data_IF_609077581542
#
_entry.id   IF_609077581542
#
_cell.length_a   1.000
_cell.length_b   1.000
_cell.length_c   1.000
_cell.angle_alpha   90.00
_cell.angle_beta   90.00
_cell.angle_gamma   90.00
#
_symmetry.space_group_name_H-M   'P 1'
#
loop_
_entity.id
_entity.type
_entity.pdbx_description
1 polymer ?
#
# COMPACT_ATOMS: atom_id res chain seq x y z
N UNK A 1 -2.09 18.21 64.94
CA UNK A 1 -3.68 17.46 65.61
C UNK A 1 -4.53 17.38 64.03
N UNK A 2 -4.85 15.90 64.18
CA UNK A 2 -5.09 15.14 62.72
C UNK A 2 -6.32 15.40 62.71
N UNK A 3 -6.74 15.51 61.40
CA UNK A 3 -8.41 15.56 60.65
C UNK A 3 -8.01 14.39 59.53
N UNK A 4 -8.78 13.40 59.66
CA UNK A 4 -8.94 12.22 58.38
C UNK A 4 -10.36 12.30 58.79
N UNK A 5 -11.20 12.29 57.81
CA UNK A 5 -12.51 12.19 57.37
C UNK A 5 -12.59 9.82 57.03
N UNK A 6 -13.16 9.79 58.16
CA UNK A 6 -13.49 8.29 58.26
C UNK A 6 -13.95 7.18 56.66
N UNK A 7 -13.35 6.44 56.68
CA UNK A 7 -13.46 5.16 55.81
C UNK A 7 -15.24 4.87 55.80
N UNK A 8 -15.94 4.91 55.33
CA UNK A 8 -17.29 4.08 55.01
C UNK A 8 -17.04 3.03 54.97
N UNK A 9 -17.69 1.75 55.83
CA UNK A 9 -16.95 0.42 55.28
C UNK A 9 -18.46 -0.15 54.44
N UNK A 10 -18.53 -0.17 53.13
CA UNK A 10 -19.71 -1.08 53.28
C UNK A 10 -19.30 -2.68 52.75
N UNK A 11 -20.24 -3.33 53.46
CA UNK A 11 -20.66 -4.55 53.90
C UNK A 11 -20.63 -5.13 52.55
N UNK A 12 -20.29 -5.66 52.07
CA UNK A 12 -19.88 -7.04 50.72
C UNK A 12 -20.79 -8.31 50.97
N UNK A 13 -21.76 -8.58 50.68
CA UNK A 13 -22.18 -9.53 50.94
C UNK A 13 -21.72 -10.53 50.61
N UNK A 14 -21.12 -11.82 51.05
CA UNK A 14 -20.47 -12.87 50.84
C UNK A 14 -21.80 -13.71 50.32
N UNK A 15 -21.69 -13.55 48.90
CA UNK A 15 -22.91 -14.72 48.61
C UNK A 15 -21.54 -15.47 48.26
N UNK A 16 -21.82 -16.77 48.97
CA UNK A 16 -21.14 -18.16 48.31
C UNK A 16 -21.51 -18.46 46.91
N UNK A 17 -20.74 -18.40 46.69
CA UNK A 17 -20.50 -19.12 44.90
C UNK A 17 -19.36 -20.05 45.46
N UNK A 18 -20.00 -21.04 45.52
CA UNK A 18 -19.58 -22.56 45.69
C UNK A 18 -18.69 -22.66 44.30
N UNK A 19 -17.15 -23.08 44.51
CA UNK A 19 -16.52 -23.38 42.84
C UNK A 19 -16.76 -24.28 41.66
N UNK A 20 -17.72 -23.16 41.25
CA UNK A 20 -17.84 -23.69 39.50
C UNK A 20 -16.95 -24.99 39.05
N UNK A 21 -17.14 -26.44 39.33
CA UNK A 21 -16.64 -27.12 38.93
C UNK A 21 -16.53 -26.96 37.47
N UNK A 22 -15.40 -27.15 36.49
CA UNK A 22 -15.50 -26.79 35.08
C UNK A 22 -16.07 -27.93 34.07
N UNK A 23 -17.67 -27.84 34.39
CA UNK A 23 -18.43 -28.55 33.61
C UNK A 23 -18.09 -28.73 32.45
N UNK A 24 -17.58 -29.73 31.53
CA UNK A 24 -17.03 -30.11 30.57
C UNK A 24 -18.06 -29.69 29.76
N UNK A 25 -17.80 -28.21 28.64
CA UNK A 25 -18.57 -28.41 27.76
C UNK A 25 -18.21 -28.23 26.61
N UNK A 26 -19.31 -28.50 25.61
CA UNK A 26 -19.21 -29.56 24.40
C UNK A 26 -18.67 -28.55 23.77
N UNK A 27 -17.64 -29.64 23.17
CA UNK A 27 -16.78 -28.74 22.13
C UNK A 27 -17.15 -27.67 20.92
N UNK A 28 -18.46 -28.73 20.53
CA UNK A 28 -19.19 -27.85 19.75
C UNK A 28 -19.92 -26.52 20.17
N UNK A 29 -20.02 -26.05 21.55
CA UNK A 29 -20.76 -24.66 22.23
C UNK A 29 -19.09 -24.19 22.30
N UNK A 30 -17.94 -24.57 22.79
CA UNK A 30 -16.64 -23.44 23.21
C UNK A 30 -16.23 -23.12 21.70
N UNK A 31 -16.85 -24.04 20.25
CA UNK A 31 -16.68 -23.25 19.03
C UNK A 31 -17.08 -22.37 18.61
N UNK A 32 -18.80 -22.55 18.87
CA UNK A 32 -19.56 -21.57 18.45
C UNK A 32 -19.38 -20.08 19.20
N UNK A 33 -19.12 -20.59 20.50
CA UNK A 33 -18.91 -18.89 21.08
C UNK A 33 -17.61 -18.51 21.14
N UNK A 34 -16.26 -19.08 20.23
CA UNK A 34 -15.19 -18.62 19.83
C UNK A 34 -15.55 -18.29 18.19
N UNK A 35 -16.16 -19.17 17.76
CA UNK A 35 -16.88 -18.39 16.17
C UNK A 35 -17.68 -16.96 16.35
N UNK A 36 -18.54 -16.41 17.26
CA UNK A 36 -19.35 -15.33 18.16
C UNK A 36 -18.14 -14.48 18.34
N UNK A 37 -17.24 -14.78 18.85
CA UNK A 37 -16.24 -13.61 19.56
C UNK A 37 -15.17 -13.17 18.37
N UNK A 38 -15.09 -13.89 17.68
CA UNK A 38 -14.05 -13.38 15.92
C UNK A 38 -15.17 -13.30 14.76
N UNK A 39 -16.18 -13.09 14.72
CA UNK A 39 -17.09 -13.34 13.74
C UNK A 39 -16.42 -12.52 12.68
N UNK A 40 -16.06 -12.10 12.71
CA UNK A 40 -15.56 -10.78 11.34
C UNK A 40 -14.21 -11.75 11.03
N UNK A 41 -13.72 -11.98 11.61
CA UNK A 41 -12.59 -12.98 10.97
C UNK A 41 -12.77 -13.89 10.45
N UNK A 42 -13.74 -14.96 10.90
CA UNK A 42 -14.19 -15.83 10.44
C UNK A 42 -14.94 -15.86 9.41
N UNK A 43 -15.56 -14.92 8.85
CA UNK A 43 -16.33 -14.22 7.85
C UNK A 43 -15.38 -13.95 6.25
N UNK A 44 -14.10 -13.20 7.25
CA UNK A 44 -13.01 -12.93 6.16
C UNK A 44 -12.44 -14.01 6.04
N UNK A 45 -12.02 -14.81 5.94
CA UNK A 45 -11.53 -16.34 6.32
C UNK A 45 -12.34 -17.21 5.06
N UNK A 46 -13.57 -16.96 5.36
CA UNK A 46 -14.45 -17.75 4.58
C UNK A 46 -14.64 -17.51 3.23
N UNK A 47 -14.84 -15.89 3.35
CA UNK A 47 -14.65 -15.17 2.20
C UNK A 47 -13.78 -15.17 0.76
N UNK A 48 -12.34 -15.31 1.56
CA UNK A 48 -10.99 -15.29 0.37
C UNK A 48 -11.31 -17.12 0.40
N UNK A 49 -11.72 -18.23 1.18
CA UNK A 49 -11.80 -19.51 1.02
C UNK A 49 -12.74 -19.98 -0.62
N UNK A 50 -14.04 -18.87 0.14
CA UNK A 50 -15.04 -19.00 -0.76
C UNK A 50 -15.14 -18.27 -2.36
N UNK A 51 -14.65 -17.08 -1.98
CA UNK A 51 -13.95 -16.86 -3.39
C UNK A 51 -12.66 -17.23 -4.43
N UNK A 52 -11.69 -17.51 -3.45
CA UNK A 52 -10.60 -19.16 -4.42
C UNK A 52 -11.35 -19.58 -4.74
N UNK A 53 -12.29 -20.35 -4.34
CA UNK A 53 -12.97 -21.89 -4.88
C UNK A 53 -13.86 -21.55 -5.79
N UNK A 54 -14.64 -20.34 -5.96
CA UNK A 54 -15.25 -20.05 -6.73
C UNK A 54 -14.76 -19.32 -8.01
N UNK A 55 -13.78 -18.86 -7.75
CA UNK A 55 -12.95 -18.26 -8.92
C UNK A 55 -12.48 -19.32 -9.61
N UNK A 56 -11.95 -20.44 -8.83
CA UNK A 56 -11.39 -21.58 -9.62
C UNK A 56 -12.12 -22.27 -10.36
N UNK A 57 -13.48 -22.74 -10.08
CA UNK A 57 -14.21 -23.42 -10.33
C UNK A 57 -14.95 -22.53 -11.70
N UNK A 58 -15.14 -21.34 -11.53
CA UNK A 58 -15.81 -20.45 -12.90
C UNK A 58 -14.90 -20.28 -13.98
N UNK A 59 -13.54 -20.45 -13.61
CA UNK A 59 -12.56 -20.36 -14.49
C UNK A 59 -12.39 -21.74 -15.44
N UNK A 60 -12.70 -23.12 -15.04
CA UNK A 60 -12.87 -24.42 -15.65
C UNK A 60 -13.87 -24.48 -16.10
N UNK A 61 -15.25 -23.70 -15.68
CA UNK A 61 -16.54 -24.29 -16.46
C UNK A 61 -16.79 -23.85 -17.88
N UNK A 62 -16.49 -22.07 -18.19
CA UNK A 62 -16.54 -21.65 -19.01
C UNK A 62 -15.72 -20.44 -19.66
N UNK A 63 -15.53 -20.00 -20.62
CA UNK A 63 -14.63 -18.71 -21.14
C UNK A 63 -15.93 -17.40 -20.64
N UNK A 64 -15.73 -16.97 -19.40
CA UNK A 64 -17.05 -15.96 -19.13
C UNK A 64 -16.53 -14.85 -20.04
N UNK A 65 -17.86 -14.05 -20.39
CA UNK A 65 -17.67 -13.01 -21.01
C UNK A 65 -17.25 -11.90 -19.77
N UNK A 66 -16.10 -10.62 -20.53
CA UNK A 66 -15.87 -10.09 -19.60
C UNK A 66 -16.80 -9.48 -18.56
N UNK A 67 -18.04 -8.88 -19.20
CA UNK A 67 -18.83 -7.90 -18.60
C UNK A 67 -19.57 -9.20 -17.41
N UNK A 68 -19.70 -10.24 -16.88
CA UNK A 68 -20.07 -10.65 -15.79
C UNK A 68 -18.69 -11.20 -15.22
N UNK A 69 -17.51 -10.62 -15.39
CA UNK A 69 -16.14 -11.09 -14.70
C UNK A 69 -16.56 -9.31 -14.28
N UNK A 70 -16.70 -8.26 -14.83
CA UNK A 70 -17.01 -7.09 -14.14
C UNK A 70 -17.71 -7.09 -13.06
N UNK A 71 -18.90 -7.57 -13.40
CA UNK A 71 -20.69 -7.96 -12.54
C UNK A 71 -19.67 -8.50 -10.91
N UNK A 72 -19.30 -9.73 -11.21
CA UNK A 72 -18.82 -10.23 -10.01
C UNK A 72 -17.37 -9.42 -9.25
N UNK A 73 -17.03 -8.81 -9.92
CA UNK A 73 -15.86 -8.25 -9.01
C UNK A 73 -15.96 -6.68 -8.65
N UNK A 74 -17.59 -6.30 -9.01
CA UNK A 74 -17.89 -4.93 -8.90
C UNK A 74 -17.98 -5.00 -7.30
N UNK A 75 -18.78 -5.69 -6.42
CA UNK A 75 -18.71 -5.81 -4.75
C UNK A 75 -17.09 -5.16 -4.36
N UNK A 76 -16.42 -5.91 -4.49
CA UNK A 76 -14.57 -5.99 -4.50
C UNK A 76 -14.33 -4.40 -4.89
N UNK A 77 -14.75 -3.93 -6.30
CA UNK A 77 -14.36 -2.72 -6.49
C UNK A 77 -14.64 -1.72 -5.88
N UNK A 78 -16.10 -1.77 -5.18
CA UNK A 78 -16.72 -0.72 -4.17
C UNK A 78 -16.03 -0.82 -2.95
N UNK A 79 -15.63 -2.17 -2.01
CA UNK A 79 -15.18 -2.26 -0.89
C UNK A 79 -13.50 -1.18 -1.03
N UNK A 80 -12.72 -1.20 -2.49
CA UNK A 80 -11.83 -0.77 -2.81
C UNK A 80 -11.89 0.87 -2.78
N UNK A 81 -12.79 1.28 -3.35
CA UNK A 81 -12.97 2.63 -3.25
C UNK A 81 -13.37 3.23 -1.97
N UNK A 82 -14.05 2.41 -0.94
CA UNK A 82 -14.65 2.95 0.48
C UNK A 82 -13.36 3.00 1.31
N UNK A 83 -12.30 1.90 1.51
CA UNK A 83 -11.11 1.73 2.07
C UNK A 83 -10.03 3.09 1.39
N UNK A 84 -10.24 3.57 -0.07
CA UNK A 84 -9.50 4.73 -0.45
C UNK A 84 -9.51 5.83 0.16
N UNK A 85 -11.36 6.07 0.09
CA UNK A 85 -11.88 7.45 0.79
C UNK A 85 -11.32 7.71 2.04
N UNK A 86 -11.20 7.06 3.05
CA UNK A 86 -10.85 6.56 4.26
C UNK A 86 -9.41 7.11 4.64
N UNK A 87 -8.50 6.70 3.71
CA UNK A 87 -6.92 7.04 3.72
C UNK A 87 -6.86 8.32 4.04
N UNK A 88 -7.01 9.42 3.41
CA UNK A 88 -6.93 10.49 3.75
C UNK A 88 -7.74 10.76 4.79
N UNK A 89 -8.25 11.25 5.22
CA UNK A 89 -9.40 11.72 7.03
C UNK A 89 -8.41 10.80 7.73
N UNK A 90 -7.92 9.42 7.58
CA UNK A 90 -7.26 8.72 8.74
C UNK A 90 -6.24 9.11 8.76
N UNK A 91 -5.17 9.24 7.47
CA UNK A 91 -3.91 9.64 7.55
C UNK A 91 -3.38 11.57 8.31
N UNK A 92 -4.53 12.17 8.01
CA UNK A 92 -4.21 13.50 8.89
C UNK A 92 -4.71 13.09 9.94
N UNK A 93 -5.90 12.83 10.52
CA UNK A 93 -6.74 13.11 11.95
C UNK A 93 -5.55 12.22 12.84
N UNK A 94 -4.93 11.11 12.45
CA UNK A 94 -4.30 10.12 13.17
C UNK A 94 -3.17 10.61 13.44
N UNK A 95 -2.00 11.23 12.56
CA UNK A 95 -0.65 12.12 12.60
C UNK A 95 -0.89 12.82 13.15
N UNK A 96 -1.66 14.06 13.20
CA UNK A 96 -1.54 15.23 14.33
C UNK A 96 -1.95 14.62 15.18
N UNK A 97 -2.97 14.09 15.72
CA UNK A 97 -3.33 13.59 17.11
C UNK A 97 -2.02 13.02 17.84
N UNK A 98 -1.47 11.99 17.19
CA UNK A 98 -0.40 11.20 17.42
C UNK A 98 0.86 11.90 17.57
N UNK A 99 1.00 12.93 17.22
CA UNK A 99 2.33 13.62 17.05
C UNK A 99 1.95 15.44 18.25
N UNK A 100 0.94 15.76 18.13
CA UNK A 100 0.57 16.46 18.86
C UNK A 100 0.81 16.37 20.54
N UNK A 101 0.51 15.14 21.03
CA UNK A 101 0.67 14.43 22.22
C UNK A 101 1.72 14.39 22.79
N UNK A 102 3.09 14.08 21.61
CA UNK A 102 4.43 14.00 22.02
C UNK A 102 5.19 15.35 22.09
N UNK A 103 5.99 15.72 23.07
CA UNK A 103 7.25 16.53 23.11
C UNK A 103 7.61 16.29 22.03
N UNK A 104 8.40 17.09 21.21
CA UNK A 104 9.51 17.39 20.32
C UNK A 104 10.38 16.46 20.00
N UNK A 105 11.14 16.07 21.27
CA UNK A 105 12.54 15.10 21.70
C UNK A 105 11.99 13.77 22.11
N UNK A 106 10.51 13.46 22.12
CA UNK A 106 10.22 12.32 22.77
C UNK A 106 9.60 11.69 20.84
N UNK A 107 9.17 13.11 20.40
CA UNK A 107 8.81 12.62 18.63
C UNK A 107 9.84 12.49 17.68
N UNK A 108 11.41 13.09 17.49
CA UNK A 108 12.61 12.86 17.24
C UNK A 108 12.76 11.27 17.54
N UNK A 109 13.01 11.39 19.03
CA UNK A 109 13.28 9.85 19.18
C UNK A 109 12.59 8.64 18.91
N UNK A 110 10.94 8.97 18.98
CA UNK A 110 10.12 7.52 18.41
C UNK A 110 10.39 7.57 16.85
N UNK A 111 10.53 8.74 16.32
CA UNK A 111 10.55 8.59 14.60
C UNK A 111 12.26 8.03 14.61
N UNK A 112 13.43 8.87 15.23
CA UNK A 112 14.54 8.01 14.34
C UNK A 112 14.70 6.45 14.96
N UNK A 113 14.16 5.88 15.32
CA UNK A 113 13.57 4.64 16.11
C UNK A 113 13.07 3.72 15.17
N UNK A 114 11.78 4.24 14.72
CA UNK A 114 11.07 3.92 13.57
C UNK A 114 11.66 3.54 12.13
N UNK A 115 12.31 4.88 11.85
CA UNK A 115 13.63 4.67 10.85
C UNK A 115 14.23 3.86 10.78
N UNK A 116 15.04 3.50 11.74
CA UNK A 116 16.48 2.64 11.84
C UNK A 116 15.39 1.27 11.73
N UNK A 117 14.49 0.84 12.16
CA UNK A 117 13.88 -0.08 12.10
C UNK A 117 12.92 -0.62 10.90
N UNK A 118 12.48 0.25 10.03
CA UNK A 118 12.07 0.23 8.50
C UNK A 118 13.72 -0.20 7.72
N UNK A 119 14.28 0.98 7.94
CA UNK A 119 15.46 0.81 6.73
C UNK A 119 16.03 -0.83 7.10
N UNK A 120 16.46 -1.00 8.20
CA UNK A 120 17.20 -2.51 8.46
C UNK A 120 16.24 -3.82 8.18
N UNK A 121 15.25 -3.64 8.33
CA UNK A 121 14.18 -5.05 7.85
C UNK A 121 13.94 -4.59 6.53
N UNK A 122 14.39 -3.77 5.70
CA UNK A 122 14.12 -3.57 4.17
C UNK A 122 15.23 -4.27 3.67
N UNK A 123 16.72 -3.86 4.28
CA UNK A 123 17.77 -4.27 3.93
C UNK A 123 17.96 -5.80 3.98
N UNK A 124 17.68 -6.51 5.29
CA UNK A 124 17.59 -7.67 5.62
C UNK A 124 16.48 -8.01 4.74
N UNK A 125 15.62 -7.88 4.14
CA UNK A 125 14.57 -8.62 3.32
C UNK A 125 14.97 -8.41 1.67
N UNK A 126 15.73 -7.16 1.06
CA UNK A 126 16.70 -7.04 -0.12
C UNK A 126 17.74 -8.16 -0.18
N UNK A 127 18.45 -8.10 0.94
CA UNK A 127 20.10 -9.44 1.09
C UNK A 127 19.26 -10.74 1.06
N UNK A 128 18.17 -11.20 1.77
CA UNK A 128 17.33 -12.42 1.32
C UNK A 128 17.08 -12.46 0.36
N UNK A 129 16.53 -11.56 -0.19
CA UNK A 129 16.24 -12.38 -1.35
C UNK A 129 16.84 -12.30 -2.71
N UNK A 130 17.94 -11.73 -2.72
CA UNK A 130 19.12 -11.99 -3.52
C UNK A 130 19.85 -12.89 -3.49
N UNK A 131 20.12 -13.77 -2.08
CA UNK A 131 20.29 -14.91 -1.94
C UNK A 131 19.92 -15.74 -2.39
N UNK A 132 18.21 -15.91 -1.92
CA UNK A 132 17.33 -16.39 -2.40
C UNK A 132 17.65 -16.80 -3.95
N UNK A 133 16.96 -15.28 -4.97
CA UNK A 133 17.39 -15.43 -6.26
C UNK A 133 18.69 -16.27 -6.77
N UNK A 134 19.53 -16.01 -6.46
CA UNK A 134 21.26 -16.26 -6.38
C UNK A 134 21.16 -18.35 -6.21
N UNK A 135 20.63 -18.36 -4.59
CA UNK A 135 20.20 -19.81 -5.11
C UNK A 135 19.47 -20.12 -5.83
N UNK A 136 18.82 -19.89 -6.03
CA UNK A 136 17.53 -20.59 -6.78
C UNK A 136 17.61 -20.83 -8.56
N UNK A 137 18.11 -19.08 -8.96
CA UNK A 137 18.25 -19.38 -10.26
C UNK A 137 16.76 -18.96 -11.15
N UNK A 138 15.77 -18.23 -10.32
CA UNK A 138 14.72 -18.85 -11.64
C UNK A 138 14.07 -18.48 -12.78
N UNK A 139 14.23 -19.28 -13.12
CA UNK A 139 14.12 -19.24 -15.17
C UNK A 139 14.57 -20.00 -16.06
N UNK A 140 14.16 -19.77 -16.87
CA UNK A 140 15.08 -21.33 -18.40
C UNK A 140 15.28 -20.34 -19.51
N UNK A 141 16.78 -19.89 -20.00
CA UNK A 141 16.89 -19.61 -20.70
C UNK A 141 16.74 -19.80 -21.93
N UNK A 142 15.96 -21.17 -22.36
CA UNK A 142 15.58 -21.47 -23.19
C UNK A 142 14.24 -20.72 -23.75
N UNK A 143 13.42 -20.28 -23.03
CA UNK A 143 12.14 -19.85 -22.84
C UNK A 143 12.12 -18.26 -23.33
N UNK A 144 13.65 -17.54 -23.11
CA UNK A 144 13.49 -16.35 -23.31
C UNK A 144 13.38 -16.42 -24.91
N UNK A 145 14.33 -16.99 -25.91
CA UNK A 145 13.50 -17.23 -27.46
C UNK A 145 12.61 -17.30 -28.21
N UNK A 146 11.05 -17.41 -26.85
CA UNK A 146 10.19 -17.32 -27.01
C UNK A 146 8.89 -16.26 -26.94
N UNK A 147 10.12 -15.43 -26.07
CA UNK A 147 9.30 -14.35 -25.57
C UNK A 147 8.89 -12.99 -26.26
N UNK A 148 10.07 -12.81 -27.28
CA UNK A 148 9.56 -11.40 -28.44
C UNK A 148 10.33 -10.82 -27.63
N UNK A 149 10.62 -9.36 -28.35
CA UNK A 149 11.34 -8.06 -27.78
C UNK A 149 10.09 -7.12 -27.16
N UNK A 150 9.83 -7.24 -25.69
CA UNK A 150 9.02 -6.71 -24.97
C UNK A 150 9.37 -5.57 -25.35
N UNK A 151 7.88 -4.64 -25.37
CA UNK A 151 8.22 -3.10 -25.49
C UNK A 151 9.43 -2.17 -25.14
N UNK A 152 9.40 -1.68 -25.46
CA UNK A 152 10.80 -0.87 -24.54
C UNK A 152 9.79 0.22 -24.19
N UNK A 153 9.62 0.31 -22.75
CA UNK A 153 9.24 0.94 -21.98
C UNK A 153 10.39 2.63 -22.26
N UNK A 154 9.79 3.90 -21.74
CA UNK A 154 10.52 4.48 -22.06
C UNK A 154 11.71 4.63 -20.36
N UNK A 155 12.95 4.91 -20.56
CA UNK A 155 13.70 4.61 -19.68
C UNK A 155 13.69 5.58 -18.68
N UNK A 156 13.10 5.22 -17.79
CA UNK A 156 12.85 6.43 -16.18
C UNK A 156 14.39 6.50 -16.01
N UNK A 157 15.16 7.23 -15.87
CA UNK A 157 15.92 7.24 -15.07
C UNK A 157 15.82 7.24 -13.51
N UNK A 158 16.74 6.61 -12.77
CA UNK A 158 16.65 6.03 -11.46
C UNK A 158 17.14 7.32 -10.72
N UNK A 159 17.82 8.52 -11.31
CA UNK A 159 18.23 10.04 -10.67
C UNK A 159 16.61 11.06 -10.96
N UNK A 160 15.73 10.78 -11.92
CA UNK A 160 14.35 11.21 -12.20
C UNK A 160 13.58 11.25 -10.99
N UNK A 161 13.95 9.41 -10.98
CA UNK A 161 12.67 8.86 -9.81
C UNK A 161 12.96 9.67 -8.45
N UNK A 162 14.70 9.46 -8.09
CA UNK A 162 14.48 10.11 -6.49
C UNK A 162 14.27 11.59 -6.49
N UNK A 163 14.64 12.22 -7.40
CA UNK A 163 14.10 13.45 -7.39
C UNK A 163 12.78 13.89 -7.68
N UNK A 164 11.50 13.32 -8.14
CA UNK A 164 10.80 13.01 -8.11
C UNK A 164 9.89 12.50 -6.81
N UNK A 165 10.75 11.34 -5.59
CA UNK A 165 10.59 11.46 -4.32
C UNK A 165 10.66 12.91 -3.92
N UNK A 166 11.76 13.66 -3.96
CA UNK A 166 12.02 14.83 -2.62
C UNK A 166 10.79 15.82 -3.17
N UNK A 167 10.63 15.73 -4.51
CA UNK A 167 9.69 16.98 -4.97
C UNK A 167 8.00 16.73 -4.53
N UNK A 168 8.00 15.40 -4.52
CA UNK A 168 6.54 14.92 -3.73
C UNK A 168 6.53 15.04 -2.19
N UNK A 169 7.65 14.76 -1.61
CA UNK A 169 7.88 14.76 -0.03
C UNK A 169 7.39 16.07 0.27
N UNK A 170 7.40 17.40 -0.57
CA UNK A 170 7.23 18.88 -0.65
C UNK A 170 6.36 19.23 -1.81
N UNK A 171 5.00 19.12 -1.59
CA UNK A 171 4.26 19.20 -2.61
C UNK A 171 4.02 20.83 -2.51
N UNK A 172 3.42 21.07 -3.81
CA UNK A 172 3.90 22.80 -4.29
C UNK A 172 1.84 23.42 -3.80
N UNK A 173 0.85 22.04 -3.26
CA UNK A 173 -0.35 22.44 -2.88
C UNK A 173 -0.93 21.39 -1.81
N UNK A 174 -1.38 21.44 -0.99
CA UNK A 174 -1.99 20.34 -0.02
C UNK A 174 -3.21 19.95 -0.39
N UNK A 175 -3.87 20.80 -1.11
CA UNK A 175 -5.38 20.11 -1.55
C UNK A 175 -4.91 19.42 -3.02
N UNK A 176 -4.30 19.98 -4.07
CA UNK A 176 -3.83 19.20 -5.22
C UNK A 176 -2.66 17.69 -4.23
N UNK A 177 -1.98 17.54 -3.66
CA UNK A 177 -1.85 16.38 -3.09
C UNK A 177 -2.30 15.53 -2.58
N UNK A 178 -3.51 15.69 -2.83
CA UNK A 178 -5.04 14.54 -2.04
C UNK A 178 -5.29 14.23 -3.41
N UNK A 179 -5.04 14.51 -4.90
CA UNK A 179 -5.62 13.68 -6.09
C UNK A 179 -4.40 13.79 -7.36
N UNK A 180 -3.31 14.20 -6.78
CA UNK A 180 -2.29 14.51 -7.80
C UNK A 180 -0.35 14.07 -7.59
N UNK A 181 -0.36 13.64 -7.69
CA UNK A 181 1.40 13.71 -7.52
C UNK A 181 2.25 14.22 -8.85
N UNK A 182 3.72 14.45 -8.78
CA UNK A 182 4.75 15.02 -9.62
C UNK A 182 5.25 13.57 -9.90
N UNK A 183 5.55 13.59 -11.55
CA UNK A 183 5.98 12.74 -11.86
C UNK A 183 7.20 13.41 -12.82
N UNK A 184 8.70 13.03 -13.25
CA UNK A 184 9.14 13.46 -14.25
C UNK A 184 8.84 12.58 -16.10
N UNK A 185 8.85 13.06 -16.67
CA UNK A 185 8.13 12.10 -17.90
C UNK A 185 8.76 12.41 -19.51
N UNK A 186 9.11 11.48 -20.29
CA UNK A 186 10.41 11.64 -21.17
C UNK A 186 9.23 11.71 -22.10
N UNK A 187 9.75 13.23 -23.16
CA UNK A 187 8.62 13.32 -24.17
C UNK A 187 9.36 13.61 -25.19
N UNK A 188 9.02 12.85 -26.63
CA UNK A 188 9.98 13.17 -27.42
C UNK A 188 9.22 14.25 -28.71
N UNK A 189 9.90 15.29 -28.65
CA UNK A 189 9.55 16.84 -29.15
C UNK A 189 10.20 16.32 -30.43
N UNK A 190 9.19 17.06 -31.54
CA UNK A 190 9.83 17.27 -33.08
C UNK A 190 10.33 18.64 -32.41
N UNK A 191 11.90 18.75 -32.65
CA UNK A 191 12.50 20.09 -32.73
C UNK A 191 12.35 20.85 -34.34
N UNK A 192 11.97 21.73 -34.51
CA UNK A 192 12.10 21.97 -36.24
C UNK A 192 13.47 22.25 -36.36
N UNK A 193 14.07 22.13 -37.36
CA UNK A 193 15.76 22.55 -37.27
C UNK A 193 16.26 24.25 -37.97
N UNK A 194 17.62 24.21 -37.05
CA UNK A 194 17.52 25.62 -36.88
C UNK A 194 17.68 26.34 -38.67
N UNK A 195 16.82 27.72 -38.59
CA UNK A 195 16.31 28.19 -39.31
C UNK A 195 17.95 28.41 -39.93
N UNK A 196 18.69 28.30 -41.37
CA UNK A 196 19.47 28.81 -41.55
C UNK A 196 19.39 30.15 -42.11
N UNK A 197 19.99 30.73 -41.46
CA UNK A 197 20.15 32.92 -42.45
C UNK A 197 19.69 32.70 -43.27
N UNK A 198 19.04 33.29 -44.45
CA UNK A 198 18.42 33.65 -45.58
C UNK A 198 20.05 34.25 -46.36
N UNK A 199 20.66 32.97 -47.31
CA UNK A 199 21.77 33.50 -47.87
C UNK A 199 21.72 34.71 -48.78
N UNK A 200 22.67 35.46 -48.71
CA UNK A 200 23.08 37.04 -49.03
C UNK A 200 22.58 37.10 -50.71
N UNK A 201 21.82 38.22 -51.42
CA UNK A 201 21.21 38.52 -52.17
C UNK A 201 22.17 37.88 -53.61
N UNK A 202 23.90 37.77 -53.59
CA UNK A 202 24.52 37.17 -54.64
C UNK A 202 24.36 35.93 -54.98
N UNK A 203 24.19 34.99 -53.34
CA UNK A 203 24.01 33.39 -53.40
C UNK A 203 22.73 32.48 -53.91
N UNK A 204 21.24 33.33 -53.73
CA UNK A 204 20.38 33.00 -54.24
C UNK A 204 20.26 33.24 -55.74
N UNK A 205 21.10 33.39 -56.50
CA UNK A 205 21.28 34.00 -58.01
C UNK A 205 22.30 32.51 -58.37
N UNK A 206 22.88 31.82 -57.85
CA UNK A 206 23.58 31.00 -58.00
C UNK A 206 22.59 29.36 -57.59
N UNK A 207 22.14 29.58 -56.23
CA UNK A 207 20.80 28.63 -55.55
C UNK A 207 19.68 28.38 -57.13
N UNK A 208 19.38 29.38 -57.96
CA UNK A 208 18.14 29.01 -58.84
C UNK A 208 18.54 27.92 -60.02
N UNK A 209 20.14 28.15 -60.18
CA UNK A 209 20.47 27.34 -61.39
C UNK A 209 20.82 25.81 -61.15
N UNK A 210 20.51 25.75 -59.85
CA UNK A 210 21.13 24.24 -59.00
C UNK A 210 19.95 23.77 -58.64
N UNK A 211 18.49 23.87 -59.15
CA UNK A 211 18.13 22.68 -58.69
C UNK A 211 17.80 21.47 -58.41
N UNK A 212 18.66 21.23 -57.24
CA UNK A 212 18.69 19.74 -56.92
C UNK A 212 17.89 20.00 -55.31
N UNK A 213 16.97 18.97 -55.13
CA UNK A 213 15.80 19.10 -54.46
C UNK A 213 16.37 19.16 -53.07
N UNK A 214 16.09 20.32 -52.24
CA UNK A 214 16.47 20.32 -51.24
C UNK A 214 15.21 19.91 -50.18
N UNK A 215 15.52 18.54 -49.68
CA UNK A 215 14.95 17.69 -48.92
C UNK A 215 14.53 18.50 -48.17
N UNK A 216 13.09 18.24 -47.16
CA UNK A 216 12.88 19.23 -46.15
C UNK A 216 13.59 18.97 -45.24
N UNK A 217 14.34 19.89 -44.13
CA UNK A 217 15.25 19.16 -42.85
C UNK A 217 13.90 18.42 -42.34
N UNK A 218 14.66 17.07 -42.15
CA UNK A 218 13.57 16.45 -41.13
C UNK A 218 13.82 16.94 -39.21
N UNK A 219 12.49 16.75 -39.02
CA UNK A 219 12.46 17.31 -37.49
C UNK A 219 13.38 16.29 -37.04
N UNK A 220 13.97 17.12 -36.26
CA UNK A 220 14.97 15.91 -35.04
C UNK A 220 14.07 15.70 -33.59
N UNK A 221 13.89 14.47 -33.74
CA UNK A 221 13.24 14.32 -32.38
C UNK A 221 14.42 14.71 -31.38
N UNK A 222 14.03 15.46 -30.24
CA UNK A 222 14.85 15.88 -29.28
C UNK A 222 13.77 15.25 -28.38
N UNK A 223 14.50 14.52 -27.49
CA UNK A 223 14.01 13.82 -26.19
C UNK A 223 14.27 15.06 -24.83
N UNK A 224 13.09 15.75 -24.94
CA UNK A 224 12.66 16.33 -23.66
C UNK A 224 12.34 15.93 -22.41
N UNK A 225 12.72 16.19 -21.28
CA UNK A 225 12.20 15.75 -20.01
C UNK A 225 10.84 16.99 -19.52
N UNK A 226 10.04 16.47 -18.98
CA UNK A 226 8.97 17.65 -18.26
C UNK A 226 8.31 16.64 -17.06
N UNK A 227 8.40 17.89 -16.19
CA UNK A 227 7.27 17.51 -14.67
C UNK A 227 5.72 17.45 -15.36
N UNK A 228 5.26 16.04 -14.78
CA UNK A 228 3.70 16.60 -15.20
C UNK A 228 2.83 15.77 -13.98
N UNK A 229 1.47 15.82 -13.60
CA UNK A 229 0.90 15.80 -12.43
C UNK A 229 0.30 14.33 -12.57
N UNK A 230 0.34 13.59 -12.45
CA UNK A 230 -0.27 12.19 -12.27
C UNK A 230 -1.39 11.97 -11.46
N UNK A 231 -2.51 11.50 -11.92
CA UNK A 231 -3.58 11.35 -10.83
C UNK A 231 -2.92 10.14 -9.73
N UNK A 232 -3.67 10.23 -8.58
CA UNK A 232 -3.17 9.65 -7.67
C UNK A 232 -2.84 10.61 -6.30
N UNK A 233 -3.35 9.95 -5.11
CA UNK A 233 -2.93 10.68 -4.11
C UNK A 233 -1.84 10.69 -3.59
N UNK A 234 -0.82 11.85 -3.66
CA UNK A 234 0.31 11.86 -3.19
C UNK A 234 0.59 12.09 -1.37
N UNK A 235 0.46 10.42 -0.78
CA UNK A 235 0.70 10.31 0.67
C UNK A 235 2.22 10.61 1.07
N UNK A 236 2.87 10.53 0.40
CA UNK A 236 4.58 11.04 0.94
C UNK A 236 4.01 12.44 0.85
N UNK A 237 3.76 13.16 0.43
CA UNK A 237 3.97 14.99 0.48
C UNK A 237 2.80 15.05 1.78
N UNK A 238 1.64 14.66 1.95
CA UNK A 238 0.56 14.64 2.89
C UNK A 238 1.35 14.33 4.39
N UNK A 239 1.93 12.70 4.36
CA UNK A 239 2.93 12.47 5.32
C UNK A 239 3.70 13.38 5.95
N UNK A 240 4.28 13.96 5.21
CA UNK A 240 5.48 15.01 5.69
C UNK A 240 4.75 16.12 6.17
N UNK A 241 4.30 16.90 5.15
CA UNK A 241 2.89 17.90 5.87
C UNK A 241 2.63 17.85 7.36
N UNK A 242 1.91 16.54 7.35
CA UNK A 242 1.06 16.55 8.52
C UNK A 242 1.99 16.22 9.96
N UNK A 243 3.44 15.19 9.23
CA UNK A 243 3.89 15.58 10.78
C UNK A 243 5.03 16.71 11.22
N UNK A 244 5.25 17.47 9.79
CA UNK A 244 5.51 19.15 10.65
C UNK A 244 4.53 19.59 11.26
N UNK A 245 3.39 19.46 10.78
CA UNK A 245 2.02 20.03 11.19
C UNK A 245 1.69 19.64 12.69
N UNK A 246 1.40 18.53 12.85
CA UNK A 246 1.45 17.91 14.20
C UNK A 246 2.54 18.56 14.92
N UNK A 247 3.91 18.40 15.07
CA UNK A 247 5.03 18.72 16.03
C UNK A 247 4.65 20.04 16.08
N UNK A 248 4.37 21.35 15.08
CA UNK A 248 4.38 22.65 15.27
C UNK A 248 3.14 22.57 16.49
N UNK A 249 2.10 22.05 16.22
CA UNK A 249 0.98 22.16 17.40
C UNK A 249 1.53 21.35 18.64
N UNK A 250 1.91 20.30 18.92
CA UNK A 250 2.36 19.73 19.80
C UNK A 250 3.48 21.19 21.08
N UNK A 251 4.15 21.98 20.11
CA UNK A 251 4.87 23.49 20.52
C UNK A 251 3.72 24.53 21.02
N UNK A 252 3.09 24.66 20.41
CA UNK A 252 2.11 25.59 21.01
C UNK A 252 1.02 25.17 22.05
N UNK A 253 1.21 23.94 22.65
CA UNK A 253 0.71 24.07 24.09
C UNK A 253 -0.47 24.18 24.21
N UNK A 254 -1.42 24.66 25.13
CA UNK A 254 -2.94 25.02 25.80
C UNK A 254 -3.38 25.75 24.32
N UNK A 255 -2.89 26.78 23.33
CA UNK A 255 -3.47 27.25 22.19
C UNK A 255 -3.94 26.49 21.19
N UNK A 256 -2.97 25.32 20.99
CA UNK A 256 -3.20 24.41 19.91
C UNK A 256 -4.47 23.19 20.35
N UNK A 257 -4.94 23.36 21.59
CA UNK A 257 -5.97 22.39 22.44
C UNK A 257 -7.34 22.39 21.60
N UNK A 258 -7.62 23.12 21.19
CA UNK A 258 -9.54 23.30 20.58
C UNK A 258 -8.77 22.45 19.01
N UNK A 259 -7.91 22.47 18.23
CA UNK A 259 -7.65 22.24 16.97
C UNK A 259 -7.43 20.06 17.00
N UNK A 260 -6.56 20.22 18.03
CA UNK A 260 -6.07 18.92 18.83
C UNK A 260 -7.36 17.94 19.05
N UNK A 261 -8.36 18.40 19.93
CA UNK A 261 -9.50 18.00 20.71
C UNK A 261 -10.12 17.38 18.63
N UNK A 262 -10.46 18.48 17.97
CA UNK A 262 -11.48 18.19 16.51
C UNK A 262 -10.21 17.30 15.81
N UNK A 263 -9.30 17.56 16.23
CA UNK A 263 -8.71 15.82 15.04
C UNK A 263 -9.12 14.64 15.90
N UNK A 264 -9.15 14.90 17.61
CA UNK A 264 -8.91 13.87 17.81
C UNK A 264 -10.43 12.97 17.57
N UNK A 265 -11.67 14.04 17.70
CA UNK A 265 -13.21 13.73 17.48
C UNK A 265 -13.23 13.30 16.13
N UNK A 266 -12.14 13.78 14.93
CA UNK A 266 -12.53 13.42 13.26
C UNK A 266 -11.68 11.94 13.39
N UNK A 267 -10.55 11.43 14.44
CA UNK A 267 -10.21 9.82 14.06
C UNK A 267 -11.12 9.07 14.94
N UNK A 268 -11.67 9.55 15.79
CA UNK A 268 -12.91 8.88 16.23
C UNK A 268 -14.14 8.25 15.38
N UNK A 269 -14.41 9.46 14.57
CA UNK A 269 -15.62 9.18 13.80
C UNK A 269 -15.08 8.57 12.35
N UNK A 270 -13.93 8.81 12.20
CA UNK A 270 -13.34 7.67 10.78
C UNK A 270 -13.10 6.36 11.14
N UNK A 271 -13.20 6.34 12.44
CA UNK A 271 -12.59 4.40 12.87
C UNK A 271 -13.70 3.99 12.80
N UNK A 272 -15.32 4.81 13.21
CA UNK A 272 -16.55 3.90 13.40
C UNK A 272 -16.66 3.87 11.98
N UNK A 273 -16.70 4.77 11.15
CA UNK A 273 -16.66 4.53 9.56
C UNK A 273 -15.69 3.20 9.08
N UNK A 274 -14.74 2.90 9.42
CA UNK A 274 -14.14 1.80 9.05
C UNK A 274 -14.42 0.96 9.12
N UNK A 275 -15.04 0.31 11.05
CA UNK A 275 -15.55 -0.77 11.72
C UNK A 275 -16.76 -1.03 10.64
N UNK A 276 -17.43 0.07 10.32
CA UNK A 276 -18.65 -0.68 9.41
C UNK A 276 -18.26 -0.75 8.13
N UNK A 277 -17.34 -0.55 7.31
CA UNK A 277 -16.37 -0.81 5.84
C UNK A 277 -15.92 -2.52 6.64
N UNK A 278 -15.33 -2.66 7.49
CA UNK A 278 -15.09 -3.68 7.63
C UNK A 278 -16.15 -5.16 7.88
N UNK A 279 -17.05 -4.88 7.96
CA UNK A 279 -18.20 -5.60 8.24
C UNK A 279 -18.55 -5.82 6.37
N UNK A 280 -18.41 -4.76 5.74
CA UNK A 280 -18.83 -5.04 4.37
C UNK A 280 -17.44 -6.07 3.89
N UNK A 281 -16.11 -6.05 4.36
CA UNK A 281 -15.26 -6.75 3.44
C UNK A 281 -14.79 -8.05 3.31
N UNK A 282 -16.19 -8.91 4.23
CA UNK A 282 -15.72 -10.43 3.42
C UNK A 282 -16.82 -11.19 2.55
N UNK A 283 -17.62 -10.12 1.89
CA UNK A 283 -18.39 -9.95 0.65
C UNK A 283 -17.22 -9.81 -0.24
N UNK A 284 -16.81 -8.19 -0.09
CA UNK A 284 -15.96 -7.47 -1.14
C UNK A 284 -14.80 -8.13 -1.37
N UNK A 285 -13.87 -8.76 -0.57
CA UNK A 285 -12.75 -9.93 -0.72
C UNK A 285 -13.19 -10.80 -1.53
N UNK A 286 -13.89 -11.84 -1.02
CA UNK A 286 -14.76 -13.15 -1.69
C UNK A 286 -14.64 -12.48 -3.25
N UNK A 287 -15.56 -11.57 -3.59
CA UNK A 287 -15.75 -10.77 -5.15
C UNK A 287 -14.35 -10.58 -5.23
N UNK A 288 -13.70 -10.40 -4.83
CA UNK A 288 -12.27 -9.25 -5.51
C UNK A 288 -11.32 -10.58 -5.69
N UNK A 289 -11.40 -11.48 -5.19
CA UNK A 289 -10.39 -12.40 -5.16
C UNK A 289 -10.76 -13.39 -6.29
N UNK A 290 -12.44 -13.89 -6.21
CA UNK A 290 -12.89 -14.39 -7.63
C UNK A 290 -12.91 -13.66 -8.90
N UNK A 291 -12.98 -12.51 -9.08
CA UNK A 291 -12.77 -11.77 -10.27
C UNK A 291 -11.11 -11.89 -10.92
N UNK A 292 -10.39 -11.10 -9.79
CA UNK A 292 -8.62 -11.33 -10.22
C UNK A 292 -8.71 -12.77 -10.31
N UNK A 293 -8.73 -13.68 -10.11
CA UNK A 293 -8.46 -15.12 -10.42
C UNK A 293 -9.25 -15.54 -11.98
N UNK A 294 -10.09 -14.89 -12.01
CA UNK A 294 -10.60 -15.10 -13.25
C UNK A 294 -10.29 -14.48 -14.69
N UNK A 295 -10.05 -13.50 -13.97
CA UNK A 295 -9.35 -12.65 -15.28
C UNK A 295 -8.09 -12.90 -15.75
N UNK A 296 -7.48 -13.86 -15.15
CA UNK A 296 -5.79 -14.74 -15.81
C UNK A 296 -6.41 -15.47 -16.45
N UNK A 297 -6.06 -15.52 -17.64
CA UNK A 297 -6.25 -15.82 -19.00
C UNK A 297 -5.47 -17.13 -19.27
N UNK A 298 -4.34 -16.84 -19.29
CA UNK A 298 -3.25 -17.85 -19.56
C UNK A 298 -2.30 -18.18 -17.99
N UNK A 299 -2.91 -18.91 -16.97
CA UNK A 299 -2.33 -18.99 -15.86
C UNK A 299 -1.10 -20.52 -16.36
N UNK A 300 -1.41 -20.88 -16.93
CA UNK A 300 -0.61 -22.24 -17.19
C UNK A 300 0.97 -21.78 -18.08
N UNK A 301 0.42 -20.94 -18.66
CA UNK A 301 1.73 -20.05 -20.03
C UNK A 301 2.36 -19.56 -18.65
N UNK A 302 2.04 -18.59 -18.10
CA UNK A 302 2.62 -17.89 -16.61
C UNK A 302 3.22 -18.66 -15.90
N UNK A 303 2.76 -19.66 -15.48
CA UNK A 303 3.15 -20.77 -14.65
C UNK A 303 4.27 -21.54 -14.73
N UNK A 304 4.11 -21.67 -16.12
CA UNK A 304 5.56 -22.27 -16.79
C UNK A 304 6.06 -21.74 -17.05
N UNK A 305 6.44 -20.42 -18.09
CA UNK A 305 6.98 -19.51 -17.79
C UNK A 305 7.94 -18.45 -16.35
N UNK A 306 7.08 -18.74 -15.53
CA UNK A 306 7.36 -17.62 -14.35
C UNK A 306 7.05 -18.25 -13.35
N UNK A 307 6.92 -19.54 -13.07
CA UNK A 307 6.59 -20.54 -11.60
C UNK A 307 7.64 -20.43 -10.79
N UNK A 308 9.13 -20.56 -11.14
CA UNK A 308 9.93 -20.78 -10.26
C UNK A 308 10.41 -19.52 -9.49
N UNK A 309 9.72 -18.49 -10.31
CA UNK A 309 10.34 -17.05 -10.19
C UNK A 309 9.20 -16.24 -9.01
N UNK A 310 7.80 -17.36 -9.14
CA UNK A 310 6.76 -17.34 -8.32
C UNK A 310 6.93 -17.62 -6.96
N UNK A 311 7.45 -19.45 -7.03
CA UNK A 311 7.99 -19.96 -6.31
C UNK A 311 8.60 -19.38 -5.34
N UNK A 312 9.78 -18.74 -6.05
CA UNK A 312 11.37 -18.27 -5.19
C UNK A 312 11.13 -17.01 -4.69
N UNK A 313 9.70 -16.29 -4.86
CA UNK A 313 9.50 -14.88 -4.42
C UNK A 313 8.31 -14.88 -3.03
N UNK A 314 7.68 -15.92 -2.93
CA UNK A 314 6.73 -17.09 -1.86
C UNK A 314 7.37 -17.26 -1.05
N UNK A 315 9.00 -18.59 -1.17
CA UNK A 315 9.64 -18.82 -0.28
C UNK A 315 10.28 -17.67 0.74
N UNK A 316 10.59 -16.68 -0.27
CA UNK A 316 11.29 -15.57 0.44
C UNK A 316 10.27 -14.45 1.45
N UNK A 317 8.89 -14.05 0.74
CA UNK A 317 8.24 -13.63 1.98
C UNK A 317 7.71 -14.36 2.88
N UNK A 318 7.52 -15.64 2.80
CA UNK A 318 7.48 -16.65 4.33
C UNK A 318 8.70 -16.84 5.10
N UNK A 319 9.52 -16.45 4.83
CA UNK A 319 10.85 -16.86 5.46
C UNK A 319 11.35 -15.25 6.08
N UNK A 320 11.10 -14.43 5.63
CA UNK A 320 11.10 -13.41 5.72
C UNK A 320 9.71 -12.52 6.88
N UNK A 321 8.82 -13.05 6.72
CA UNK A 321 7.73 -12.72 7.12
C UNK A 321 7.56 -13.06 8.18
N UNK A 322 7.38 -14.73 8.04
CA UNK A 322 7.16 -15.92 9.15
C UNK A 322 8.58 -16.35 9.41
N UNK A 323 9.61 -15.94 9.72
CA UNK A 323 10.72 -16.08 10.81
C UNK A 323 11.58 -15.07 10.79
N UNK A 324 12.26 -14.04 10.09
CA UNK A 324 12.69 -12.98 10.49
C UNK A 324 11.71 -11.90 10.89
N UNK A 325 11.15 -11.31 11.07
CA UNK A 325 10.15 -10.81 11.48
C UNK A 325 9.73 -11.22 12.89
N UNK A 326 9.33 -12.63 12.83
CA UNK A 326 9.00 -13.10 14.22
C UNK A 326 9.76 -13.07 15.33
N UNK A 327 11.01 -13.50 14.66
CA UNK A 327 12.60 -13.77 15.60
C UNK A 327 13.27 -12.59 15.88
N UNK A 328 13.00 -11.19 14.90
CA UNK A 328 13.59 -10.13 15.19
C UNK A 328 12.61 -8.91 16.45
N UNK A 329 11.49 -9.38 16.21
CA UNK A 329 10.54 -9.30 17.67
C UNK A 329 10.45 -9.78 18.88
N UNK A 330 10.96 -11.25 18.92
CA UNK A 330 10.93 -12.25 19.97
C UNK A 330 12.73 -11.46 20.52
N UNK A 331 13.50 -11.28 19.41
CA UNK A 331 15.02 -10.69 20.22
C UNK A 331 14.63 -9.17 21.28
N UNK A 332 13.90 -8.46 20.26
CA UNK A 332 13.79 -6.69 20.97
C UNK A 332 12.91 -7.34 22.18
N UNK A 333 11.46 -7.23 21.72
CA UNK A 333 10.79 -7.67 22.93
C UNK A 333 10.40 -8.64 24.53
N UNK A 334 11.25 -9.83 23.58
CA UNK A 334 11.41 -11.02 24.53
C UNK A 334 10.08 -11.65 24.60
N UNK A 335 8.71 -11.36 24.18
CA UNK A 335 7.65 -11.75 23.94
C UNK A 335 7.60 -12.85 23.22
N UNK A 336 6.08 -13.54 23.16
CA UNK A 336 5.80 -14.64 22.22
C UNK A 336 5.15 -13.90 20.97
N UNK A 337 5.75 -13.96 19.84
CA UNK A 337 5.57 -13.12 18.81
C UNK A 337 4.11 -13.67 18.12
N UNK A 338 4.00 -14.45 18.25
CA UNK A 338 2.24 -15.51 17.67
C UNK A 338 1.25 -14.78 17.92
N UNK A 339 1.26 -14.10 19.54
CA UNK A 339 0.18 -13.52 20.35
C UNK A 339 -0.34 -12.49 19.56
N UNK A 340 0.55 -11.52 18.71
CA UNK A 340 0.69 -10.09 18.60
C UNK A 340 0.45 -10.99 16.86
N UNK A 341 0.85 -11.26 16.15
CA UNK A 341 0.68 -11.92 15.16
C UNK A 341 -0.71 -12.30 14.76
N UNK A 342 -1.70 -12.86 15.99
CA UNK A 342 -2.84 -13.53 15.66
C UNK A 342 -3.86 -11.97 16.15
N UNK A 343 -3.61 -11.02 17.11
CA UNK A 343 -4.39 -9.90 16.97
C UNK A 343 -4.30 -9.16 15.45
N UNK A 344 -3.70 -8.75 14.80
CA UNK A 344 -3.75 -8.10 13.75
C UNK A 344 -4.02 -9.61 11.93
N UNK A 345 -4.37 -10.26 12.44
CA UNK A 345 -4.83 -10.97 11.22
C UNK A 345 -5.75 -11.40 10.83
N UNK A 346 -6.67 -10.23 10.49
CA UNK A 346 -7.32 -9.97 9.94
C UNK A 346 -7.14 -8.68 8.72
N UNK A 347 -6.49 -8.14 9.69
CA UNK A 347 -5.76 -6.47 8.59
C UNK A 347 -4.78 -7.77 7.61
N UNK A 348 -4.30 -8.62 8.55
CA UNK A 348 -3.59 -9.68 6.96
C UNK A 348 -4.13 -9.89 5.35
N UNK A 349 -5.38 -10.66 6.01
CA UNK A 349 -6.41 -11.12 4.98
C UNK A 349 -6.57 -10.24 4.68
N UNK A 350 -7.44 -8.99 4.89
CA UNK A 350 -7.64 -7.68 4.27
C UNK A 350 -6.65 -7.66 3.11
N UNK A 351 -5.54 -7.53 3.65
CA UNK A 351 -4.48 -7.00 2.81
C UNK A 351 -4.04 -7.72 2.06
N UNK A 352 -4.12 -9.39 2.26
CA UNK A 352 -3.98 -10.05 1.07
C UNK A 352 -5.02 -9.84 0.05
N UNK A 353 -6.47 -9.39 0.03
CA UNK A 353 -8.09 -9.30 -0.71
C UNK A 353 -7.65 -8.31 -1.36
N UNK A 354 -7.52 -6.84 -0.93
CA UNK A 354 -7.03 -5.83 -1.26
C UNK A 354 -6.32 -5.58 -2.41
N UNK A 355 -4.64 -6.37 -1.92
CA UNK A 355 -3.36 -6.18 -2.78
C UNK A 355 -2.91 -4.93 -2.88
N UNK A 356 -3.48 -3.94 -1.58
CA UNK A 356 -3.02 -2.74 -1.67
C UNK A 356 -2.41 -2.49 0.03
#
# INVERSE_FOLDING_TARGET
ANNMPKQVEVRMHESHLSPVEPRSRNICVQFCQSLHRNLLLTLTVFGVILGAVCGGLLRLATPIDPDIIMLIAFPGDILMRMLKMLILPLIISSLITGLSGLDAKASGRLGTRAMIYYMSTTIIAAVLGVILVLAIHPGNPKLKKQLGQGKKNDEVSSLDAFLDLIRNLFPENLVQACFQQIQTVTKKVLVPPPMEEPPNVTDSAFALLNETVREAPEAQLVIKKGLEFKDGMNVLGLIGFFIAFGIAMGKMGEQAKMMVDFFNILNEIVMKLVTMIMWYSPLGIACLICGKIIAIKDLEVVARQLGMYMVTVIVGLVIHGGIFLPLLYFVITRKSPFSFLAGIFQAWITALGTAS
#
